data_IF_406304034506
#
_entry.id   IF_406304034506
#
_cell.length_a   1.000
_cell.length_b   1.000
_cell.length_c   1.000
_cell.angle_alpha   90.00
_cell.angle_beta   90.00
_cell.angle_gamma   90.00
#
_symmetry.space_group_name_H-M   'P 1'
#
loop_
_entity.id
_entity.type
_entity.pdbx_description
1 polymer ?
#
# COMPACT_ATOMS: atom_id res chain seq x y z
N UNK A 1 25.97 -0.15 -26.07
CA UNK A 1 25.64 -0.23 -27.39
C UNK A 1 24.11 -0.53 -28.06
N UNK A 2 23.76 -1.60 -27.22
CA UNK A 2 21.99 -1.89 -27.71
C UNK A 2 20.91 -0.97 -27.51
N UNK A 3 21.15 -0.81 -26.22
CA UNK A 3 19.85 0.56 -25.67
C UNK A 3 20.07 1.87 -27.10
N UNK A 4 20.80 2.35 -27.47
CA UNK A 4 21.25 3.27 -28.01
C UNK A 4 20.83 3.13 -29.54
N UNK A 5 20.81 1.81 -30.46
CA UNK A 5 20.40 1.28 -31.40
C UNK A 5 18.97 1.09 -30.98
N UNK A 6 18.73 0.65 -30.46
CA UNK A 6 16.67 0.23 -30.19
C UNK A 6 16.63 2.10 -30.10
N UNK A 7 16.66 2.69 -28.95
CA UNK A 7 15.97 3.84 -29.24
C UNK A 7 16.30 4.95 -30.95
N UNK A 8 17.31 4.69 -31.35
CA UNK A 8 17.41 5.31 -32.79
C UNK A 8 16.41 4.55 -33.67
N UNK A 9 15.94 3.21 -33.39
CA UNK A 9 15.42 2.04 -34.58
C UNK A 9 13.74 3.12 -33.88
N UNK A 10 13.19 2.87 -32.63
CA UNK A 10 12.00 3.35 -32.33
C UNK A 10 11.50 4.87 -32.67
N UNK A 11 12.85 5.55 -32.84
CA UNK A 11 12.50 7.10 -33.73
C UNK A 11 12.16 7.17 -35.04
N UNK A 12 12.98 6.43 -35.61
CA UNK A 12 12.51 5.99 -37.19
C UNK A 12 10.73 5.07 -37.15
N UNK A 13 10.45 4.54 -36.43
CA UNK A 13 9.15 3.83 -36.66
C UNK A 13 8.02 4.85 -36.17
N UNK A 14 6.46 4.76 -37.57
CA UNK A 14 5.99 5.36 -37.60
C UNK A 14 5.17 6.07 -36.01
N UNK A 15 4.30 6.75 -35.87
CA UNK A 15 3.46 6.96 -34.52
C UNK A 15 2.42 5.92 -33.78
N UNK A 16 2.18 4.92 -34.47
CA UNK A 16 1.06 4.11 -34.26
C UNK A 16 1.74 3.04 -33.91
N UNK A 17 2.82 2.70 -34.69
CA UNK A 17 4.18 1.69 -34.19
C UNK A 17 4.71 1.85 -33.22
N UNK A 18 4.81 3.16 -32.63
CA UNK A 18 5.66 3.72 -31.45
C UNK A 18 5.16 3.61 -30.56
N UNK A 19 3.47 3.67 -30.52
CA UNK A 19 2.42 3.92 -29.38
C UNK A 19 2.42 2.03 -29.17
N UNK A 20 2.15 1.27 -30.37
CA UNK A 20 2.00 -0.22 -29.79
C UNK A 20 3.07 -0.99 -29.23
N UNK A 21 4.32 -0.33 -29.46
CA UNK A 21 5.92 -0.73 -28.57
C UNK A 21 5.86 -0.01 -27.45
N UNK A 22 5.26 0.94 -27.17
CA UNK A 22 5.32 1.82 -25.66
C UNK A 22 3.69 1.11 -25.01
N UNK A 23 2.46 0.76 -25.54
CA UNK A 23 1.70 -0.36 -24.52
C UNK A 23 2.81 -2.01 -24.21
N UNK A 24 2.88 -2.38 -25.22
CA UNK A 24 3.63 -3.66 -25.12
C UNK A 24 4.86 -3.55 -23.90
N UNK A 25 5.74 -2.48 -23.70
CA UNK A 25 6.61 -1.94 -22.40
C UNK A 25 5.87 -1.97 -21.90
N UNK A 26 4.53 -1.13 -21.72
CA UNK A 26 4.22 -0.99 -19.76
C UNK A 26 3.25 -2.34 -20.13
N UNK A 27 2.52 -3.05 -20.43
CA UNK A 27 2.27 -4.48 -20.08
C UNK A 27 3.31 -5.00 -19.40
N UNK A 28 4.74 -5.16 -20.01
CA UNK A 28 5.43 -5.63 -19.53
C UNK A 28 6.19 -5.03 -17.88
N UNK A 29 6.45 -4.35 -17.94
CA UNK A 29 6.07 -3.46 -16.38
C UNK A 29 5.41 -3.77 -15.51
N UNK A 30 4.74 -3.74 -16.23
CA UNK A 30 2.95 -3.96 -15.52
C UNK A 30 3.12 -5.53 -14.65
N UNK A 31 2.97 -6.57 -16.01
CA UNK A 31 3.30 -8.15 -15.31
C UNK A 31 4.49 -8.20 -13.82
N UNK A 32 6.05 -6.99 -13.73
CA UNK A 32 6.44 -7.09 -13.49
C UNK A 32 6.34 -6.75 -11.98
N UNK A 33 5.66 -5.49 -11.99
CA UNK A 33 5.16 -5.45 -10.89
C UNK A 33 4.16 -5.90 -9.99
N UNK A 34 3.36 -6.91 -10.51
CA UNK A 34 2.27 -7.78 -10.32
C UNK A 34 3.34 -8.71 -9.64
N UNK A 35 4.09 -9.82 -10.23
CA UNK A 35 4.94 -10.35 -9.93
C UNK A 35 5.23 -9.90 -8.42
N UNK A 36 6.13 -8.57 -8.30
CA UNK A 36 7.12 -8.33 -6.97
C UNK A 36 5.81 -8.00 -6.24
N UNK A 37 4.42 -7.39 -6.67
CA UNK A 37 3.40 -7.16 -5.96
C UNK A 37 2.88 -8.30 -5.10
N UNK A 38 2.45 -9.54 -5.38
CA UNK A 38 2.18 -10.80 -5.59
C UNK A 38 3.29 -11.36 -4.41
N UNK A 39 4.52 -11.52 -4.76
CA UNK A 39 5.77 -11.88 -3.62
C UNK A 39 5.82 -10.66 -2.58
N UNK A 40 5.43 -9.43 -2.76
CA UNK A 40 5.78 -8.77 -1.54
C UNK A 40 4.17 -8.45 -0.81
N UNK A 41 3.47 -9.07 -1.55
CA UNK A 41 1.87 -9.24 -1.00
C UNK A 41 1.65 -10.74 0.10
N UNK A 42 2.33 -11.81 -0.19
CA UNK A 42 2.83 -12.83 0.38
C UNK A 42 3.65 -12.56 1.54
N UNK A 43 4.26 -11.51 1.35
CA UNK A 43 5.08 -10.72 2.71
C UNK A 43 4.38 -9.63 2.96
N UNK A 44 3.19 -9.51 2.61
CA UNK A 44 2.35 -8.47 4.05
C UNK A 44 1.73 -9.74 4.91
N UNK A 45 2.45 -9.58 5.69
CA UNK A 45 1.95 -9.19 7.20
C UNK A 45 0.86 -10.11 7.80
N UNK A 46 1.02 -11.55 7.76
CA UNK A 46 -0.40 -12.47 8.63
C UNK A 46 -0.18 -11.66 10.17
N UNK A 47 -2.07 -11.05 9.38
CA UNK A 47 -3.00 -10.88 11.11
C UNK A 47 -2.34 -11.10 12.24
N UNK A 48 -2.06 -12.59 12.13
CA UNK A 48 -1.29 -13.12 13.60
C UNK A 48 -0.11 -12.91 13.54
N UNK A 49 0.92 -12.67 12.79
CA UNK A 49 2.22 -11.94 13.03
C UNK A 49 1.97 -10.30 13.75
N UNK A 50 0.97 -9.84 12.90
CA UNK A 50 0.98 -8.01 13.67
C UNK A 50 0.18 -8.26 14.90
N UNK A 51 -0.91 -9.42 14.89
CA UNK A 51 -1.48 -9.56 16.67
C UNK A 51 -0.45 -9.85 17.74
N UNK A 52 0.56 -10.54 16.98
CA UNK A 52 1.93 -11.09 18.35
C UNK A 52 2.41 -9.67 18.63
N UNK A 53 2.71 -9.16 17.80
CA UNK A 53 3.84 -7.87 17.87
C UNK A 53 3.19 -6.52 18.83
N UNK A 54 1.34 -6.46 18.83
CA UNK A 54 0.50 -5.77 19.66
C UNK A 54 0.23 -6.12 20.48
N UNK A 55 0.79 -7.19 20.88
CA UNK A 55 0.69 -7.82 21.87
C UNK A 55 0.68 -7.44 23.43
N UNK A 56 2.14 -7.06 23.61
CA UNK A 56 2.37 -6.13 24.43
C UNK A 56 1.95 -5.08 25.02
N UNK A 57 1.43 -3.92 23.51
CA UNK A 57 0.30 -2.80 24.39
C UNK A 57 -1.04 -3.21 24.52
N UNK A 58 -1.64 -4.55 24.99
CA UNK A 58 -2.55 -4.95 25.42
C UNK A 58 -2.81 -5.56 26.66
N UNK A 59 -1.15 -5.31 27.23
CA UNK A 59 -1.02 -6.24 28.99
C UNK A 59 -1.30 -5.00 29.70
N UNK A 60 -2.20 -5.79 30.82
CA UNK A 60 -2.90 -4.79 32.39
C UNK A 60 -1.40 -4.10 32.60
N UNK A 61 -1.89 -2.87 32.53
CA UNK A 61 -0.74 -1.87 33.05
C UNK A 61 0.33 -0.84 32.61
N UNK A 62 -0.49 -1.38 30.83
CA UNK A 62 0.30 -0.11 29.98
C UNK A 62 -0.53 0.81 29.45
N UNK A 63 -0.28 1.78 29.32
CA UNK A 63 -0.69 3.21 28.92
C UNK A 63 -1.58 2.96 28.11
N UNK A 64 -1.35 2.67 27.11
CA UNK A 64 -2.14 1.92 25.77
C UNK A 64 -3.63 1.38 26.72
N UNK A 65 -3.54 0.53 28.09
CA UNK A 65 -5.32 -0.07 27.97
C UNK A 65 -5.87 0.90 29.35
N UNK A 66 -5.13 1.63 29.72
CA UNK A 66 -5.83 2.55 30.51
C UNK A 66 -7.07 3.22 29.78
N UNK A 67 -8.10 2.77 29.38
CA UNK A 67 -9.65 3.60 29.18
C UNK A 67 -9.38 4.81 30.61
N UNK A 68 -8.83 5.98 29.78
CA UNK A 68 -8.74 6.77 31.33
C UNK A 68 -10.29 7.40 31.71
N UNK A 69 -11.21 6.40 31.93
CA UNK A 69 -12.50 7.16 32.99
C UNK A 69 -11.45 8.31 34.32
N UNK A 70 -10.60 8.28 34.51
CA UNK A 70 -10.18 9.06 35.26
C UNK A 70 -9.66 10.48 34.55
N UNK A 71 -9.19 10.88 33.00
CA UNK A 71 -9.21 11.68 32.43
C UNK A 71 -10.69 12.37 31.48
N UNK A 72 -11.03 11.67 31.68
CA UNK A 72 -12.94 12.23 30.81
C UNK A 72 -13.79 12.83 31.56
N UNK A 73 -13.32 13.67 32.53
CA UNK A 73 -14.22 14.42 33.16
C UNK A 73 -14.60 15.54 32.50
N UNK A 74 -14.18 15.64 30.84
CA UNK A 74 -14.72 16.87 30.19
C UNK A 74 -16.49 16.59 29.61
N UNK A 75 -17.23 16.83 30.13
CA UNK A 75 -18.63 16.86 29.61
C UNK A 75 -19.09 16.90 27.99
N UNK A 76 -19.54 15.06 28.44
CA UNK A 76 -19.98 14.46 27.00
C UNK A 76 -20.77 15.28 26.62
N UNK A 77 -20.54 16.12 25.29
CA UNK A 77 -21.85 16.55 24.59
C UNK A 77 -23.03 16.16 24.86
N UNK A 78 -23.94 16.35 25.51
CA UNK A 78 -25.57 15.97 25.36
C UNK A 78 -25.74 15.82 23.77
N UNK A 79 -25.92 14.43 23.15
CA UNK A 79 -26.60 14.42 22.05
C UNK A 79 -27.88 14.65 21.60
N UNK A 80 -28.21 16.11 20.94
CA UNK A 80 -29.93 16.45 21.42
C UNK A 80 -30.25 15.04 20.52
N UNK A 81 -31.50 14.48 21.29
CA UNK A 81 -32.92 14.10 20.93
C UNK A 81 -33.29 14.42 19.78
N UNK A 82 -32.71 14.44 18.67
CA UNK A 82 -34.11 14.60 17.04
C UNK A 82 -34.96 13.11 16.96
N UNK A 83 -35.93 13.58 18.05
CA UNK A 83 -37.22 12.99 17.68
C UNK A 83 -37.79 13.32 15.83
#
# INVERSE_FOLDING_TARGET
MVKFQILEAIRLMQPVERLEVIEFALSLIREEMTKTTTNQQIQQLSLKDSAALMRSYYTEGNSLTAFSDDICQEDFYQYEDYA
#
